data_IF_674913288668
#
_entry.id   IF_674913288668
#
_cell.length_a   1.000
_cell.length_b   1.000
_cell.length_c   1.000
_cell.angle_alpha   90.00
_cell.angle_beta   90.00
_cell.angle_gamma   90.00
#
_symmetry.space_group_name_H-M   'P 1'
#
loop_
_entity.id
_entity.type
_entity.pdbx_description
1 polymer ?
#
# COMPACT_ATOMS: atom_id res chain seq x y z
N UNK A 1 35.95 -25.14 -26.13
CA UNK A 1 35.66 -26.21 -27.03
C UNK A 1 34.20 -26.36 -26.58
N UNK A 2 33.44 -25.61 -27.71
CA UNK A 2 33.10 -25.27 -29.41
C UNK A 2 32.61 -23.78 -29.24
N UNK A 3 32.94 -22.86 -30.24
CA UNK A 3 32.60 -21.81 -30.62
C UNK A 3 31.77 -22.33 -32.06
N UNK A 4 30.35 -21.72 -31.92
CA UNK A 4 29.70 -21.13 -33.68
C UNK A 4 28.93 -20.08 -33.66
N UNK A 5 30.04 -19.20 -34.73
CA UNK A 5 29.15 -17.58 -35.26
C UNK A 5 28.14 -18.11 -35.87
N UNK A 6 27.05 -17.43 -35.96
CA UNK A 6 26.72 -17.56 -37.56
C UNK A 6 25.97 -16.18 -37.79
N UNK A 7 26.89 -15.44 -38.31
CA UNK A 7 26.94 -13.95 -39.50
C UNK A 7 25.59 -14.22 -40.53
N UNK A 8 24.63 -13.79 -41.09
CA UNK A 8 24.17 -13.67 -42.30
C UNK A 8 23.72 -12.06 -42.31
N UNK A 9 24.52 -11.11 -43.96
CA UNK A 9 23.91 -9.85 -43.64
C UNK A 9 22.88 -10.47 -45.17
N UNK A 10 21.90 -9.52 -45.50
CA UNK A 10 21.31 -9.59 -46.44
C UNK A 10 21.05 -7.69 -46.99
N UNK A 11 21.91 -7.54 -47.56
CA UNK A 11 21.40 -6.09 -48.66
C UNK A 11 20.64 -6.15 -49.71
N UNK A 12 20.19 -4.88 -49.80
CA UNK A 12 19.99 -3.66 -51.31
C UNK A 12 18.34 -4.56 -51.82
N UNK A 13 17.75 -3.59 -52.43
CA UNK A 13 17.78 -2.32 -53.01
C UNK A 13 16.88 -1.68 -53.49
N UNK A 14 16.92 -0.07 -53.56
CA UNK A 14 16.29 1.23 -54.12
C UNK A 14 14.96 1.17 -55.10
N UNK A 15 14.35 2.00 -55.87
CA UNK A 15 14.19 2.94 -56.23
C UNK A 15 13.36 3.89 -56.22
N UNK A 16 13.66 5.33 -56.06
CA UNK A 16 13.31 6.36 -57.43
C UNK A 16 12.35 6.64 -57.74
N UNK A 17 11.78 8.00 -57.04
CA UNK A 17 11.37 9.01 -58.20
C UNK A 17 10.44 9.47 -58.37
N UNK A 18 9.25 9.73 -58.20
CA UNK A 18 8.91 11.40 -59.31
C UNK A 18 8.55 12.76 -58.73
N UNK A 19 9.10 13.90 -59.29
CA UNK A 19 8.29 15.60 -58.33
C UNK A 19 7.04 15.08 -59.18
N UNK A 20 6.23 16.08 -58.83
CA UNK A 20 5.50 17.11 -59.85
C UNK A 20 5.32 18.26 -58.59
N UNK A 21 5.74 19.46 -58.73
CA UNK A 21 5.15 20.91 -58.92
C UNK A 21 4.08 21.59 -59.30
N UNK A 22 3.26 21.87 -58.60
CA UNK A 22 2.29 22.84 -58.72
C UNK A 22 1.74 24.04 -57.67
N UNK A 23 2.69 24.94 -58.39
CA UNK A 23 2.36 26.34 -57.38
C UNK A 23 0.35 26.82 -57.85
N UNK A 24 -0.31 26.84 -57.12
CA UNK A 24 -1.23 28.14 -57.24
C UNK A 24 -1.10 28.94 -55.94
N UNK A 25 -1.40 30.09 -56.22
CA UNK A 25 -1.11 31.56 -55.53
C UNK A 25 -3.09 31.89 -54.88
N UNK A 26 -2.32 32.25 -53.50
CA UNK A 26 -2.96 33.05 -52.96
C UNK A 26 -4.78 33.77 -53.24
N UNK A 27 -5.51 33.65 -52.01
CA UNK A 27 -5.99 34.36 -51.45
C UNK A 27 -6.89 34.46 -49.86
N UNK A 28 -6.43 36.36 -49.42
CA UNK A 28 -6.42 36.63 -47.83
C UNK A 28 -7.86 35.97 -47.77
N UNK A 29 -8.81 35.74 -46.48
CA UNK A 29 -9.54 36.19 -45.93
C UNK A 29 -9.15 35.73 -44.63
N UNK A 30 -9.00 36.77 -43.38
CA UNK A 30 -9.52 37.27 -42.25
C UNK A 30 -10.36 36.56 -41.56
N UNK A 31 -11.01 35.54 -41.12
CA UNK A 31 -12.04 35.61 -40.16
C UNK A 31 -11.07 35.17 -38.77
N UNK A 32 -11.41 35.79 -37.64
CA UNK A 32 -11.00 36.01 -36.27
C UNK A 32 -12.05 35.03 -35.96
N UNK A 33 -11.62 33.81 -35.37
CA UNK A 33 -12.13 32.79 -34.46
C UNK A 33 -11.04 31.73 -33.77
N UNK A 34 -10.10 31.87 -33.44
CA UNK A 34 -9.37 31.09 -32.42
C UNK A 34 -10.08 30.82 -31.05
N UNK A 35 -10.88 29.69 -31.50
CA UNK A 35 -10.96 28.42 -29.95
C UNK A 35 -9.91 27.78 -30.56
N UNK A 36 -8.84 28.17 -29.51
CA UNK A 36 -7.81 27.16 -29.10
C UNK A 36 -8.04 26.09 -28.37
N UNK A 37 -8.74 24.77 -29.11
CA UNK A 37 -8.88 23.32 -28.49
C UNK A 37 -7.10 23.36 -28.15
N UNK A 38 -6.73 23.96 -26.71
CA UNK A 38 -5.23 23.75 -26.48
C UNK A 38 -5.61 21.93 -26.14
N UNK A 39 -4.88 20.72 -26.60
CA UNK A 39 -5.23 19.54 -26.25
C UNK A 39 -4.21 19.61 -24.48
N UNK A 40 -5.47 19.50 -23.91
CA UNK A 40 -5.61 19.23 -22.28
C UNK A 40 -4.11 18.48 -22.47
N UNK A 41 -3.29 19.08 -20.64
CA UNK A 41 -1.97 18.39 -20.55
C UNK A 41 -2.96 16.73 -20.14
N UNK A 42 -1.84 16.06 -19.60
CA UNK A 42 -2.02 14.41 -19.35
C UNK A 42 -1.10 14.38 -17.97
N UNK A 43 -1.87 13.82 -16.82
CA UNK A 43 -1.21 13.62 -15.68
C UNK A 43 -0.90 12.12 -15.57
N UNK A 44 -0.31 11.24 -15.50
CA UNK A 44 -0.19 9.96 -15.30
C UNK A 44 0.11 9.81 -13.85
N UNK A 45 -0.84 9.34 -13.74
CA UNK A 45 -0.94 8.21 -12.06
C UNK A 45 -1.02 6.54 -12.07
N UNK A 46 0.15 6.52 -11.65
CA UNK A 46 -0.07 4.64 -10.84
C UNK A 46 -0.06 4.48 -9.98
N UNK A 47 -1.40 3.02 -9.79
CA UNK A 47 -2.18 3.14 -8.15
C UNK A 47 -1.83 1.98 -7.81
N UNK A 48 -1.59 1.74 -6.32
CA UNK A 48 -1.78 0.11 -6.45
C UNK A 48 -3.26 -0.16 -6.24
N UNK A 49 -3.21 -1.68 -6.56
CA UNK A 49 -4.67 -2.55 -6.75
C UNK A 49 -4.97 -2.41 -4.91
N UNK A 50 -6.14 -2.57 -4.28
CA UNK A 50 -6.48 -2.25 -2.99
C UNK A 50 -7.85 -3.42 -2.75
N UNK A 51 -8.24 -3.62 -1.50
CA UNK A 51 -9.20 -5.14 -1.49
C UNK A 51 -8.82 -5.95 -2.28
N UNK A 52 -10.00 -7.03 -2.29
CA UNK A 52 -10.24 -7.95 -3.40
C UNK A 52 -11.37 -7.89 -3.92
N UNK A 53 -11.58 -7.28 -4.77
CA UNK A 53 -12.28 -6.86 -5.96
C UNK A 53 -11.78 -6.14 -6.78
N UNK A 54 -10.12 -6.49 -7.39
CA UNK A 54 -9.30 -5.36 -8.02
C UNK A 54 -10.57 -4.32 -9.64
N UNK A 55 -11.49 -6.00 -9.75
CA UNK A 55 -12.30 -5.28 -10.72
C UNK A 55 -13.04 -3.94 -10.43
N UNK A 56 -14.01 -3.97 -9.31
CA UNK A 56 -15.10 -3.27 -8.73
C UNK A 56 -14.26 -1.46 -8.12
N UNK A 57 -12.63 -2.30 -7.87
CA UNK A 57 -11.73 -0.68 -7.47
C UNK A 57 -11.28 -0.17 -8.64
N UNK A 58 -10.96 -0.89 -9.87
CA UNK A 58 -10.56 -0.12 -11.18
C UNK A 58 -11.43 0.31 -11.61
N UNK A 59 -12.61 0.30 -11.66
CA UNK A 59 -13.59 0.82 -12.13
C UNK A 59 -13.80 2.18 -11.44
N UNK A 60 -13.83 1.86 -10.58
CA UNK A 60 -14.42 3.07 -9.29
C UNK A 60 -13.12 4.45 -9.46
N UNK A 61 -11.89 4.22 -9.34
CA UNK A 61 -10.32 4.86 -9.17
C UNK A 61 -10.43 5.52 -10.58
N UNK A 62 -11.32 5.30 -11.60
CA UNK A 62 -11.12 5.61 -12.77
C UNK A 62 -12.09 6.61 -13.07
N UNK A 63 -13.25 6.36 -12.26
CA UNK A 63 -14.38 7.34 -12.27
C UNK A 63 -13.59 8.45 -11.67
N UNK A 64 -13.14 8.63 -10.49
CA UNK A 64 -12.76 9.74 -9.95
C UNK A 64 -11.46 10.52 -10.35
N UNK A 65 -10.63 9.60 -10.99
CA UNK A 65 -9.86 10.16 -12.01
C UNK A 65 -10.19 11.41 -13.17
N UNK A 66 -11.19 10.47 -13.79
CA UNK A 66 -11.85 11.40 -14.32
C UNK A 66 -12.52 12.84 -14.10
N UNK A 67 -13.27 12.85 -12.60
CA UNK A 67 -14.19 13.83 -12.33
C UNK A 67 -12.57 14.77 -11.96
N UNK A 68 -11.31 14.23 -11.30
CA UNK A 68 -10.30 15.31 -10.68
C UNK A 68 -9.70 15.87 -12.05
N UNK A 69 -9.65 15.50 -13.12
CA UNK A 69 -9.66 15.64 -14.73
C UNK A 69 -10.12 17.12 -15.08
N UNK A 70 -11.34 16.35 -14.69
CA UNK A 70 -12.10 18.26 -15.48
C UNK A 70 -12.38 18.82 -14.24
N UNK A 71 -11.68 18.76 -13.23
CA UNK A 71 -11.68 19.88 -12.02
C UNK A 71 -10.67 20.44 -12.45
N UNK A 72 -9.39 19.85 -12.70
CA UNK A 72 -7.71 20.76 -12.93
C UNK A 72 -8.01 20.64 -13.74
N UNK A 73 -8.96 20.51 -15.17
CA UNK A 73 -8.33 21.02 -16.35
C UNK A 73 -7.97 20.07 -17.54
N UNK A 74 -7.00 18.65 -16.86
CA UNK A 74 -6.48 18.19 -17.50
C UNK A 74 -6.70 16.55 -17.68
N UNK A 75 -6.22 15.59 -18.39
CA UNK A 75 -6.48 14.54 -18.72
C UNK A 75 -5.94 13.61 -17.53
N UNK A 76 -6.44 12.81 -16.80
CA UNK A 76 -5.16 11.52 -15.85
C UNK A 76 -5.39 10.11 -16.73
N UNK A 77 -4.03 10.18 -16.88
CA UNK A 77 -4.25 8.21 -17.01
C UNK A 77 -3.88 7.61 -15.85
N UNK A 78 -4.76 6.35 -15.86
CA UNK A 78 -4.38 5.87 -14.57
C UNK A 78 -3.69 4.04 -15.03
N UNK A 79 -2.66 3.56 -14.34
CA UNK A 79 -1.94 2.60 -14.15
C UNK A 79 -2.33 2.06 -13.05
N UNK A 80 -2.66 0.72 -13.24
CA UNK A 80 -3.18 0.13 -11.94
C UNK A 80 -1.99 -0.80 -12.11
N UNK A 81 -0.80 -1.38 -10.88
CA UNK A 81 0.17 -2.00 -10.46
C UNK A 81 -0.28 -2.80 -9.19
N UNK A 82 0.13 -4.23 -9.15
CA UNK A 82 0.53 -5.12 -8.60
C UNK A 82 1.08 -4.88 -7.19
N UNK A 83 0.57 -5.27 -5.92
CA UNK A 83 1.64 -5.12 -5.06
C UNK A 83 2.97 -6.32 -5.12
N UNK A 84 2.86 -7.00 -5.77
CA UNK A 84 4.08 -7.50 -6.41
C UNK A 84 4.85 -6.88 -7.39
N UNK A 85 6.13 -7.08 -6.60
CA UNK A 85 7.41 -6.09 -7.23
C UNK A 85 7.25 -4.50 -7.51
N UNK A 86 6.14 -4.09 -6.98
CA UNK A 86 5.95 -2.43 -7.00
C UNK A 86 7.38 -1.86 -7.32
N UNK A 87 7.79 -2.14 -6.11
CA UNK A 87 8.78 -0.86 -5.46
C UNK A 87 10.23 -1.27 -6.56
N UNK A 88 10.28 -2.57 -7.70
CA UNK A 88 11.43 -2.47 -8.33
C UNK A 88 10.64 -1.87 -9.93
N UNK A 89 9.14 -2.20 -10.03
CA UNK A 89 8.79 -1.02 -10.66
C UNK A 89 9.08 0.20 -11.14
N UNK A 90 9.11 0.73 -9.88
CA UNK A 90 8.94 2.31 -9.63
C UNK A 90 10.71 2.97 -9.52
N UNK A 91 11.47 2.13 -8.59
CA UNK A 91 12.53 2.12 -9.00
C UNK A 91 13.53 2.51 -10.56
N UNK A 92 12.84 1.61 -10.92
CA UNK A 92 13.48 1.41 -12.64
C UNK A 92 12.46 2.42 -13.03
N UNK A 93 11.89 3.14 -12.91
CA UNK A 93 10.82 4.42 -13.59
C UNK A 93 11.98 5.78 -13.31
N UNK A 94 12.01 5.22 -11.67
CA UNK A 94 12.60 6.85 -11.56
C UNK A 94 14.20 6.61 -12.29
N UNK A 95 14.78 6.08 -12.32
CA UNK A 95 16.47 5.57 -12.90
C UNK A 95 16.51 5.78 -14.34
N UNK A 96 15.05 5.50 -15.08
CA UNK A 96 15.08 5.76 -16.91
C UNK A 96 14.66 6.76 -16.81
N UNK A 97 13.49 7.63 -16.14
CA UNK A 97 13.20 8.62 -16.44
C UNK A 97 11.92 9.07 -16.75
N UNK A 98 11.08 8.05 -16.54
CA UNK A 98 9.62 7.50 -17.16
C UNK A 98 9.08 6.55 -15.81
N UNK A 99 9.54 8.12 -14.50
CA UNK A 99 8.49 7.72 -13.11
C UNK A 99 6.87 8.02 -14.22
N UNK A 100 5.88 8.29 -13.33
CA UNK A 100 4.70 8.81 -13.03
C UNK A 100 5.04 10.67 -12.32
N UNK A 101 3.60 11.23 -12.92
CA UNK A 101 3.44 12.15 -11.90
C UNK A 101 3.40 12.25 -10.62
N UNK A 102 2.54 11.16 -10.64
CA UNK A 102 1.90 10.80 -9.23
C UNK A 102 1.32 9.00 -8.83
N UNK A 103 2.21 8.84 -7.42
CA UNK A 103 1.79 7.23 -7.38
C UNK A 103 1.45 7.38 -5.85
N UNK A 104 0.59 6.17 -5.63
CA UNK A 104 0.24 5.58 -4.35
C UNK A 104 1.43 4.49 -4.27
N UNK A 105 1.73 4.28 -3.24
CA UNK A 105 3.18 3.41 -2.93
C UNK A 105 2.85 2.86 -1.50
N UNK A 106 3.66 2.30 -1.36
CA UNK A 106 4.17 1.44 0.29
C UNK A 106 4.95 2.52 1.14
N UNK A 107 4.29 2.40 2.37
CA UNK A 107 5.58 3.91 3.17
C UNK A 107 6.67 4.14 3.15
N UNK A 108 7.56 3.29 2.81
CA UNK A 108 9.19 3.30 2.77
C UNK A 108 9.41 3.30 1.30
N UNK A 109 8.76 3.58 0.31
CA UNK A 109 9.17 4.19 -1.34
C UNK A 109 9.95 5.62 -1.12
N UNK A 110 8.92 6.53 -1.01
CA UNK A 110 8.90 7.63 -0.88
C UNK A 110 10.31 7.91 -0.72
N UNK A 111 11.31 7.58 0.77
CA UNK A 111 12.92 7.96 1.01
C UNK A 111 13.66 7.17 -0.09
N UNK A 112 13.17 6.08 -0.67
CA UNK A 112 14.06 5.65 -1.61
C UNK A 112 14.61 6.34 -3.02
N UNK A 113 13.05 6.53 -3.39
CA UNK A 113 13.11 7.62 -4.79
C UNK A 113 13.48 9.03 -4.37
N UNK A 114 13.47 9.66 -3.08
CA UNK A 114 14.14 10.84 -2.68
C UNK A 114 15.48 11.09 -2.83
N UNK A 115 16.15 9.63 -2.14
CA UNK A 115 16.93 9.40 -2.19
C UNK A 115 18.16 9.60 -3.85
N UNK A 116 17.21 8.93 -4.57
CA UNK A 116 17.52 9.07 -6.10
C UNK A 116 17.49 10.25 -6.41
N UNK A 117 16.90 11.38 -5.99
CA UNK A 117 16.53 12.52 -6.82
C UNK A 117 15.74 12.47 -7.29
N UNK A 118 14.20 11.50 -7.44
CA UNK A 118 13.38 11.38 -8.23
C UNK A 118 12.09 12.10 -7.65
N UNK A 119 11.79 12.72 -6.22
CA UNK A 119 10.93 13.25 -5.52
C UNK A 119 10.28 14.55 -5.82
N UNK A 120 9.32 14.97 -6.02
CA UNK A 120 8.99 16.65 -6.23
C UNK A 120 8.74 16.91 -4.54
N UNK A 121 8.69 18.58 -4.31
CA UNK A 121 8.57 18.91 -2.78
C UNK A 121 6.92 19.27 -3.12
N UNK A 122 6.56 19.22 -2.11
CA UNK A 122 5.08 19.24 -2.01
C UNK A 122 5.23 20.35 -0.63
N UNK A 123 5.98 20.85 0.08
CA UNK A 123 5.98 22.07 1.09
C UNK A 123 4.84 23.18 0.76
N UNK A 124 4.87 23.30 -0.57
CA UNK A 124 3.52 24.53 -1.27
C UNK A 124 2.15 24.15 -0.51
N UNK A 125 2.01 23.04 -0.42
CA UNK A 125 0.41 22.70 -0.37
C UNK A 125 0.11 22.97 0.96
N UNK A 126 1.01 22.41 2.11
CA UNK A 126 0.99 22.34 3.62
C UNK A 126 0.73 24.07 3.67
N UNK A 127 1.61 24.67 3.13
CA UNK A 127 1.57 26.50 3.16
C UNK A 127 0.05 27.30 2.27
N UNK A 128 -0.48 26.56 1.50
CA UNK A 128 -1.75 26.59 0.69
C UNK A 128 -2.51 26.44 1.67
N UNK A 129 -2.75 25.31 2.45
CA UNK A 129 -4.06 24.28 2.92
C UNK A 129 -3.91 25.38 4.22
N UNK A 130 -2.77 25.55 5.12
CA UNK A 130 -2.92 26.97 6.08
C UNK A 130 -3.42 27.93 5.72
N UNK A 131 -2.89 28.63 5.04
CA UNK A 131 -3.60 30.05 4.03
C UNK A 131 -4.90 29.75 4.08
N UNK A 132 -4.92 28.51 3.58
CA UNK A 132 -7.19 28.47 2.80
C UNK A 132 -7.74 28.41 4.46
N UNK A 133 -6.62 27.91 5.77
CA UNK A 133 -7.95 27.38 6.82
C UNK A 133 -8.61 25.82 6.69
N UNK A 134 -7.64 25.18 5.61
CA UNK A 134 -7.77 23.66 4.69
C UNK A 134 -8.57 22.98 6.37
N UNK A 135 -9.55 22.26 6.54
CA UNK A 135 -9.64 21.53 7.59
C UNK A 135 -9.23 20.11 7.17
N UNK A 136 -9.12 19.80 6.31
CA UNK A 136 -7.97 17.93 5.45
C UNK A 136 -6.59 18.65 6.54
N UNK A 137 -5.74 19.84 7.33
CA UNK A 137 -4.05 19.54 7.24
C UNK A 137 -4.46 19.44 9.09
N UNK A 138 -5.57 19.41 9.45
CA UNK A 138 -6.01 19.25 11.03
C UNK A 138 -6.10 17.78 11.49
N UNK A 139 -7.16 17.28 9.82
CA UNK A 139 -7.42 15.49 10.10
C UNK A 139 -6.10 14.99 9.76
N UNK A 140 -4.86 15.24 9.27
CA UNK A 140 -3.38 14.36 9.25
C UNK A 140 -2.73 14.53 10.47
N UNK A 141 -2.32 13.45 10.84
CA UNK A 141 -1.17 13.93 11.90
C UNK A 141 -0.13 14.21 11.48
N UNK A 142 0.76 14.82 12.44
CA UNK A 142 1.73 15.16 12.50
C UNK A 142 2.89 13.78 11.96
N UNK A 143 2.46 12.83 13.03
CA UNK A 143 3.70 11.77 12.93
C UNK A 143 3.51 11.11 11.42
N UNK A 144 2.36 11.63 10.58
CA UNK A 144 2.02 10.94 9.05
C UNK A 144 3.02 11.72 8.06
N UNK A 145 2.83 13.03 8.51
CA UNK A 145 3.85 14.02 7.63
C UNK A 145 5.17 13.74 7.56
N UNK A 146 5.46 13.81 9.31
CA UNK A 146 6.81 13.22 9.65
C UNK A 146 7.87 12.20 8.53
N UNK A 147 6.79 11.19 8.95
CA UNK A 147 7.51 9.88 7.52
C UNK A 147 7.46 9.98 6.39
N UNK A 148 6.94 10.82 5.58
CA UNK A 148 7.07 11.37 4.49
C UNK A 148 7.90 12.63 4.33
N UNK A 149 8.17 13.33 5.41
CA UNK A 149 9.39 14.35 5.08
C UNK A 149 10.51 14.18 5.33
N UNK A 150 11.82 14.55 4.37
CA UNK A 150 13.16 14.13 4.17
C UNK A 150 13.36 15.14 4.14
N UNK A 151 14.57 15.92 4.44
CA UNK A 151 15.64 17.11 4.62
C UNK A 151 14.85 18.59 4.91
N UNK A 152 13.31 18.02 5.20
CA UNK A 152 12.87 19.34 4.98
C UNK A 152 11.62 19.20 4.23
N UNK A 153 11.77 18.48 3.20
CA UNK A 153 10.80 18.37 2.16
C UNK A 153 9.86 17.26 2.21
N UNK A 154 8.45 17.72 2.26
CA UNK A 154 7.57 16.59 1.97
C UNK A 154 7.34 16.37 0.82
N UNK A 155 7.50 14.93 0.50
CA UNK A 155 7.16 14.07 -0.60
C UNK A 155 6.65 13.39 -1.33
N UNK A 156 5.80 13.44 -0.12
CA UNK A 156 4.45 12.35 -0.61
C UNK A 156 3.36 12.91 0.33
N UNK A 157 2.38 12.90 0.36
CA UNK A 157 0.92 13.25 1.05
C UNK A 157 0.07 12.03 1.78
N UNK A 158 0.44 12.03 3.12
CA UNK A 158 -0.25 10.88 3.21
C UNK A 158 -2.17 10.61 2.79
N UNK A 159 -2.34 9.63 2.62
CA UNK A 159 -4.16 9.84 2.22
C UNK A 159 -4.59 8.79 2.67
N UNK A 160 -4.38 7.98 3.53
CA UNK A 160 -4.93 6.93 3.77
C UNK A 160 -3.76 6.55 5.40
N UNK A 161 -4.24 5.82 6.51
CA UNK A 161 -3.47 5.42 7.92
C UNK A 161 -4.46 4.13 8.17
N UNK A 162 -3.51 3.01 8.57
CA UNK A 162 -3.88 1.64 8.49
C UNK A 162 -3.27 1.16 9.78
N UNK A 163 -3.54 1.05 11.01
CA UNK A 163 -3.15 0.42 11.98
C UNK A 163 -3.50 -0.93 11.99
N UNK A 164 -2.39 -1.30 11.83
CA UNK A 164 -1.94 -2.91 12.46
C UNK A 164 -2.74 -3.44 13.72
N UNK A 165 -3.83 -4.60 13.29
CA UNK A 165 -5.12 -5.53 14.03
C UNK A 165 -5.11 -6.38 14.29
N UNK A 166 -5.94 -7.62 15.16
CA UNK A 166 -5.77 -8.35 15.24
C UNK A 166 -7.36 -8.61 14.97
N UNK A 167 -8.52 -9.00 14.07
CA UNK A 167 -9.84 -9.08 14.13
C UNK A 167 -9.97 -10.56 14.59
N UNK A 168 -11.00 -10.22 15.14
CA UNK A 168 -12.01 -12.07 15.55
C UNK A 168 -13.26 -12.08 15.01
N UNK A 169 -13.75 -13.55 15.15
CA UNK A 169 -14.97 -13.63 14.69
C UNK A 169 -15.61 -14.19 16.45
N UNK A 170 -16.59 -12.87 16.47
CA UNK A 170 -17.10 -13.01 18.21
C UNK A 170 -18.36 -14.40 17.82
N UNK A 171 -18.68 -14.67 16.49
CA UNK A 171 -19.63 -15.89 16.86
C UNK A 171 -19.29 -17.09 16.81
N UNK A 172 -17.74 -17.26 16.51
CA UNK A 172 -16.71 -18.45 16.97
C UNK A 172 -16.31 -18.41 18.52
N UNK A 173 -16.02 -17.36 18.89
CA UNK A 173 -15.79 -17.28 19.99
C UNK A 173 -16.73 -17.26 21.33
N UNK A 174 -18.40 -16.86 20.96
CA UNK A 174 -19.40 -17.72 21.55
C UNK A 174 -19.65 -18.93 21.40
N UNK A 175 -19.16 -19.64 20.51
CA UNK A 175 -19.54 -20.83 20.26
C UNK A 175 -18.47 -22.21 21.08
N UNK A 176 -17.13 -21.31 21.61
CA UNK A 176 -16.03 -21.90 22.18
C UNK A 176 -16.59 -21.36 23.79
N UNK A 177 -17.31 -20.41 23.76
CA UNK A 177 -17.40 -20.13 25.57
C UNK A 177 -16.19 -18.83 26.08
N UNK A 178 -15.77 -18.65 24.85
CA UNK A 178 -15.15 -16.96 25.07
C UNK A 178 -15.87 -16.02 25.42
N UNK A 179 -16.01 -15.42 26.47
CA UNK A 179 -16.83 -14.41 26.58
C UNK A 179 -16.34 -12.77 27.20
N UNK A 180 -15.11 -12.55 27.02
CA UNK A 180 -13.98 -11.37 27.02
C UNK A 180 -12.99 -11.81 25.91
N UNK A 181 -12.70 -10.65 25.76
CA UNK A 181 -11.51 -10.43 24.97
C UNK A 181 -9.73 -10.82 25.74
N UNK A 182 -8.96 -11.56 24.98
CA UNK A 182 -7.76 -11.25 25.58
C UNK A 182 -6.84 -10.21 26.18
N UNK A 183 -6.64 -9.98 26.90
CA UNK A 183 -5.90 -8.67 26.90
C UNK A 183 -4.35 -9.00 27.15
N UNK A 184 -3.51 -9.98 27.13
CA UNK A 184 -2.64 -10.43 27.59
C UNK A 184 -1.97 -11.23 26.69
N UNK A 185 -0.63 -11.59 26.21
CA UNK A 185 -0.09 -12.56 25.44
C UNK A 185 -0.65 -14.02 25.68
N UNK A 186 -0.38 -14.16 27.63
CA UNK A 186 -1.14 -15.64 27.56
C UNK A 186 -2.00 -15.64 27.66
N UNK A 187 -3.14 -14.89 27.50
CA UNK A 187 -4.93 -14.60 27.73
C UNK A 187 -4.98 -15.17 25.86
N UNK A 188 -4.63 -14.50 25.19
CA UNK A 188 -4.45 -15.11 23.94
C UNK A 188 -4.06 -16.42 23.40
N UNK A 189 -3.02 -16.83 23.83
CA UNK A 189 -2.77 -18.30 23.59
C UNK A 189 -3.46 -18.96 24.82
N UNK A 190 -4.40 -18.83 25.69
CA UNK A 190 -5.40 -19.79 26.16
C UNK A 190 -6.68 -19.55 25.69
N UNK A 191 -6.79 -18.27 25.03
CA UNK A 191 -8.19 -18.01 23.92
C UNK A 191 -7.78 -19.34 22.69
N UNK A 192 -6.79 -19.38 21.83
CA UNK A 192 -6.45 -20.25 20.89
C UNK A 192 -6.15 -21.35 21.64
N UNK A 193 -5.83 -22.04 22.40
CA UNK A 193 -5.93 -23.22 23.00
C UNK A 193 -7.58 -23.73 23.28
N UNK A 194 -8.10 -22.81 23.78
CA UNK A 194 -9.70 -23.16 24.11
C UNK A 194 -10.01 -23.15 22.58
N UNK A 195 -10.26 -22.57 21.51
CA UNK A 195 -10.62 -22.38 19.92
C UNK A 195 -10.28 -23.83 19.67
N UNK A 196 -8.79 -24.01 19.48
CA UNK A 196 -8.29 -25.36 18.90
C UNK A 196 -8.71 -26.96 19.15
N UNK A 197 -9.30 -26.93 21.00
CA UNK A 197 -9.95 -27.62 21.69
C UNK A 197 -11.41 -28.22 21.40
N UNK A 198 -12.47 -26.90 21.09
CA UNK A 198 -13.86 -26.94 20.64
C UNK A 198 -13.69 -26.83 19.16
N UNK A 199 -12.88 -26.23 18.54
CA UNK A 199 -13.42 -26.33 17.01
C UNK A 199 -11.89 -26.68 16.31
N UNK A 200 -11.77 -27.80 16.58
CA UNK A 200 -10.74 -28.57 15.78
C UNK A 200 -10.39 -28.17 14.14
N UNK A 201 -11.48 -28.32 13.75
CA UNK A 201 -11.52 -27.60 12.43
C UNK A 201 -11.44 -26.05 11.72
N UNK A 202 -11.40 -25.44 13.01
CA UNK A 202 -10.77 -24.25 12.59
C UNK A 202 -9.69 -24.00 12.93
N UNK A 203 -8.85 -23.16 12.29
CA UNK A 203 -7.84 -22.52 12.83
C UNK A 203 -7.82 -20.93 13.51
N UNK A 204 -7.06 -21.13 14.88
CA UNK A 204 -7.32 -20.47 16.51
C UNK A 204 -6.87 -19.08 15.52
N UNK A 205 -5.37 -18.73 14.69
CA UNK A 205 -4.92 -17.31 14.84
C UNK A 205 -4.69 -17.63 13.32
N UNK A 206 -5.02 -16.99 11.91
CA UNK A 206 -3.82 -16.60 10.52
C UNK A 206 -3.29 -15.76 10.52
N UNK A 207 -1.99 -15.98 10.10
CA UNK A 207 -1.36 -14.57 9.93
C UNK A 207 -0.37 -15.29 8.70
N UNK A 208 0.05 -14.24 7.60
CA UNK A 208 1.39 -14.62 6.91
C UNK A 208 2.53 -14.17 7.39
N UNK A 209 3.81 -15.30 6.71
CA UNK A 209 4.74 -15.20 7.12
C UNK A 209 5.82 -15.80 5.38
N UNK A 210 4.98 -15.99 4.52
CA UNK A 210 5.44 -16.67 3.19
C UNK A 210 5.66 -15.19 2.44
N UNK A 211 5.64 -14.56 2.41
CA UNK A 211 5.57 -12.51 1.83
C UNK A 211 6.28 -11.64 2.39
N UNK A 212 6.34 -10.20 2.40
CA UNK A 212 6.28 -9.03 2.64
C UNK A 212 6.15 -9.03 4.47
N UNK A 213 4.58 -9.79 4.64
CA UNK A 213 4.02 -9.33 5.71
C UNK A 213 4.79 -10.16 6.90
N UNK A 214 5.88 -10.81 6.73
CA UNK A 214 6.14 -11.56 7.91
C UNK A 214 7.24 -10.12 8.80
N UNK A 215 7.68 -9.37 8.46
CA UNK A 215 8.35 -8.26 9.40
C UNK A 215 7.03 -7.58 9.81
N UNK A 216 6.10 -7.78 9.31
CA UNK A 216 4.56 -6.59 9.87
C UNK A 216 4.12 -7.45 11.18
N UNK A 217 4.13 -8.42 10.40
CA UNK A 217 3.97 -9.42 12.00
C UNK A 217 4.34 -9.30 13.23
N UNK A 218 5.72 -9.56 12.69
CA UNK A 218 7.02 -9.55 14.10
C UNK A 218 7.34 -8.64 14.49
N UNK A 219 7.39 -7.48 13.73
CA UNK A 219 7.42 -5.78 14.70
C UNK A 219 6.03 -5.92 15.13
N UNK A 220 5.05 -5.73 14.14
CA UNK A 220 3.70 -5.51 15.70
C UNK A 220 3.71 -6.36 16.96
N UNK A 221 3.91 -7.79 17.06
CA UNK A 221 4.23 -8.13 18.41
C UNK A 221 4.96 -7.70 19.38
N UNK A 222 6.75 -7.22 18.48
CA UNK A 222 7.33 -6.38 19.19
C UNK A 222 7.25 -5.34 20.07
N UNK A 223 6.36 -4.16 19.25
CA UNK A 223 5.62 -2.86 19.79
C UNK A 223 4.35 -3.41 20.79
N UNK A 224 3.71 -4.68 20.65
CA UNK A 224 2.67 -4.55 21.95
C UNK A 224 3.57 -5.26 22.86
N UNK A 225 4.82 -6.03 22.92
CA UNK A 225 5.67 -6.32 24.10
C UNK A 225 6.91 -5.05 24.53
N UNK A 226 6.07 -3.49 23.87
CA UNK A 226 6.85 -2.38 24.63
C UNK A 226 8.18 -2.32 23.95
N UNK A 227 8.89 -3.10 22.35
CA UNK A 227 9.60 -3.37 21.86
C UNK A 227 10.29 -3.09 20.09
N UNK A 228 11.24 -2.44 19.94
CA UNK A 228 11.09 -3.09 18.25
C UNK A 228 12.57 -3.66 17.77
N UNK A 229 12.68 -4.17 16.77
CA UNK A 229 13.76 -4.73 16.19
C UNK A 229 14.68 -3.71 15.60
N UNK A 230 14.93 -2.40 15.97
CA UNK A 230 15.90 -1.51 15.77
C UNK A 230 15.35 -0.52 16.32
N UNK A 231 16.03 0.22 17.31
CA UNK A 231 16.39 1.19 18.33
C UNK A 231 15.76 2.51 17.67
N UNK A 232 15.63 3.25 18.90
CA UNK A 232 15.38 5.05 18.15
C UNK A 232 16.67 5.91 17.54
N UNK A 233 17.57 5.03 17.76
CA UNK A 233 18.97 5.63 17.62
C UNK A 233 19.43 4.65 16.07
N UNK A 234 18.73 4.37 15.55
CA UNK A 234 18.39 2.83 14.39
C UNK A 234 19.43 1.89 14.56
N UNK A 235 19.70 1.47 15.61
CA UNK A 235 20.76 0.18 15.71
C UNK A 235 19.48 -0.73 15.80
N UNK A 236 20.29 -1.96 15.47
CA UNK A 236 19.26 -3.79 15.35
C UNK A 236 19.23 -3.55 16.96
N UNK A 237 18.30 -4.22 17.13
CA UNK A 237 18.22 -4.43 18.72
C UNK A 237 17.39 -6.43 18.88
N UNK A 238 17.67 -6.87 17.68
CA UNK A 238 17.04 -8.29 17.52
C UNK A 238 17.29 -9.27 18.85
N UNK A 239 18.25 -9.26 19.46
CA UNK A 239 18.64 -9.71 20.82
C UNK A 239 18.26 -9.55 21.84
N UNK A 240 17.62 -8.67 21.68
CA UNK A 240 16.79 -7.59 23.20
C UNK A 240 16.32 -9.07 24.23
N UNK A 241 16.17 -8.83 25.69
CA UNK A 241 15.20 -9.82 25.92
C UNK A 241 14.06 -9.69 25.39
N UNK A 242 13.11 -8.74 25.19
CA UNK A 242 12.09 -8.14 25.15
C UNK A 242 11.52 -8.55 23.55
N UNK A 243 12.45 -8.54 22.82
CA UNK A 243 12.61 -9.70 21.26
C UNK A 243 12.53 -10.65 21.05
N UNK A 244 13.21 -11.01 22.76
CA UNK A 244 13.77 -12.93 22.68
C UNK A 244 12.37 -13.34 23.35
N UNK A 245 11.18 -12.90 23.83
CA UNK A 245 10.26 -13.03 24.34
C UNK A 245 8.86 -13.06 23.38
N UNK A 246 9.03 -12.11 22.33
CA UNK A 246 8.30 -12.37 21.07
C UNK A 246 8.71 -13.67 20.80
N UNK A 247 9.67 -13.96 20.29
CA UNK A 247 10.05 -14.73 19.15
C UNK A 247 9.32 -16.67 20.48
N UNK A 248 9.90 -16.28 21.53
CA UNK A 248 8.90 -17.25 22.22
C UNK A 248 7.76 -17.48 22.28
N UNK A 249 7.26 -16.36 22.49
CA UNK A 249 5.34 -16.25 22.16
C UNK A 249 5.26 -16.88 20.94
N UNK A 250 5.94 -16.27 19.74
CA UNK A 250 5.26 -17.27 18.57
C UNK A 250 6.10 -18.20 18.18
N UNK A 251 6.95 -18.42 18.77
CA UNK A 251 7.70 -20.37 18.90
C UNK A 251 6.13 -21.07 19.02
N UNK A 252 5.89 -20.95 20.84
CA UNK A 252 4.70 -21.01 21.15
C UNK A 252 3.41 -21.25 20.31
N UNK A 253 3.25 -20.47 19.58
CA UNK A 253 2.00 -20.56 18.74
C UNK A 253 2.02 -21.53 17.53
N UNK A 254 3.54 -21.65 16.86
CA UNK A 254 3.77 -22.67 16.13
C UNK A 254 3.81 -24.13 16.39
N UNK A 255 4.52 -24.31 17.60
CA UNK A 255 4.98 -25.50 18.09
C UNK A 255 3.64 -26.29 18.96
N UNK A 256 2.34 -25.49 19.10
CA UNK A 256 0.75 -25.75 19.61
C UNK A 256 0.12 -26.00 18.48
N UNK A 257 0.52 -25.03 17.61
CA UNK A 257 -0.44 -25.43 15.89
C UNK A 257 -1.54 -24.44 16.30
N UNK A 258 -1.55 -23.33 17.17
CA UNK A 258 -2.38 -22.18 17.20
C UNK A 258 -1.90 -21.30 16.02
N UNK A 259 -1.31 -21.15 15.39
CA UNK A 259 -1.16 -20.27 13.96
C UNK A 259 -1.21 -21.54 12.80
N UNK A 260 -1.67 -21.17 12.06
CA UNK A 260 -1.76 -22.18 10.52
C UNK A 260 -0.76 -22.90 10.56
N UNK A 261 -0.38 -24.19 10.08
CA UNK A 261 0.73 -24.81 9.95
C UNK A 261 1.30 -24.45 8.54
N UNK A 262 0.74 -23.96 7.69
CA UNK A 262 1.48 -23.13 6.63
C UNK A 262 2.12 -21.96 6.56
N UNK A 263 1.64 -21.03 7.74
CA UNK A 263 1.84 -19.17 7.71
C UNK A 263 3.44 -19.32 7.61
N UNK A 264 4.29 -20.34 7.86
CA UNK A 264 5.39 -19.88 7.05
C UNK A 264 5.38 -19.85 5.37
N UNK A 265 4.88 -19.90 5.58
CA UNK A 265 4.75 -20.12 3.54
C UNK A 265 3.22 -19.64 3.03
N UNK A 266 2.62 -19.02 3.75
CA UNK A 266 1.29 -18.52 3.16
C UNK A 266 1.34 -16.92 3.06
N UNK A 267 0.75 -16.62 1.80
CA UNK A 267 0.57 -15.55 1.52
C UNK A 267 -0.60 -14.74 2.29
N UNK A 268 -0.41 -13.45 2.25
CA UNK A 268 -1.42 -12.56 2.20
C UNK A 268 -2.88 -12.73 1.81
N UNK A 269 -2.52 -13.27 0.53
CA UNK A 269 -4.38 -13.81 -0.28
C UNK A 269 -4.38 -14.74 0.27
N UNK A 270 -3.79 -15.45 0.73
CA UNK A 270 -4.00 -16.66 1.33
C UNK A 270 -4.86 -16.91 2.40
N UNK A 271 -3.67 -16.20 3.99
CA UNK A 271 -4.54 -15.71 4.62
C UNK A 271 -5.83 -15.08 4.61
N UNK A 272 -6.05 -14.29 3.94
CA UNK A 272 -7.15 -13.32 3.92
C UNK A 272 -8.63 -14.36 3.18
N UNK A 273 -8.29 -15.29 2.47
CA UNK A 273 -8.86 -16.22 1.94
C UNK A 273 -9.94 -17.05 2.88
N UNK A 274 -8.47 -17.46 3.66
CA UNK A 274 -8.76 -18.45 4.70
C UNK A 274 -9.72 -18.05 5.70
N UNK A 275 -9.99 -16.83 6.65
CA UNK A 275 -10.13 -15.96 7.09
C UNK A 275 -11.70 -15.61 6.64
N UNK A 276 -11.94 -15.10 5.54
CA UNK A 276 -13.04 -14.59 4.38
C UNK A 276 -13.87 -15.54 4.42
N UNK A 277 -13.47 -17.21 4.32
CA UNK A 277 -14.02 -18.26 4.27
C UNK A 277 -14.47 -19.15 5.36
N UNK A 278 -14.36 -18.33 6.33
CA UNK A 278 -14.98 -18.94 7.92
C UNK A 278 -14.05 -19.94 8.97
N UNK A 279 -12.68 -20.39 8.07
CA UNK A 279 -12.02 -21.68 8.19
C UNK A 279 -11.09 -21.09 9.31
N UNK A 280 -10.58 -19.76 10.01
CA UNK A 280 -9.80 -18.77 11.07
C UNK A 280 -10.83 -18.26 11.72
N UNK A 281 -10.62 -18.53 12.98
CA UNK A 281 -11.22 -17.85 14.08
C UNK A 281 -10.20 -15.79 14.85
N UNK A 282 -9.47 -15.96 14.05
CA UNK A 282 -8.84 -14.78 14.37
C UNK A 282 -7.53 -14.70 13.33
N UNK A 283 -7.60 -13.11 12.79
CA UNK A 283 -6.69 -12.62 11.52
C UNK A 283 -5.85 -11.44 12.30
N UNK A 284 -4.67 -12.10 11.66
CA UNK A 284 -3.56 -10.18 11.88
C UNK A 284 -3.68 -9.94 10.33
N UNK A 285 -4.51 -8.91 10.60
CA UNK A 285 -4.45 -7.76 9.13
C UNK A 285 -4.83 -6.20 10.01
N UNK A 286 -4.66 -5.11 9.17
CA UNK A 286 -4.73 -3.84 9.35
C UNK A 286 -6.59 -3.34 9.39
N UNK A 287 -7.32 -4.16 8.71
CA UNK A 287 -8.52 -3.90 8.16
C UNK A 287 -9.08 -5.05 7.45
N UNK A 288 -10.56 -5.08 7.75
CA UNK A 288 -11.32 -6.17 6.72
C UNK A 288 -12.10 -5.10 5.81
N UNK A 289 -12.06 -4.67 4.41
CA UNK A 289 -12.96 -4.34 3.81
C UNK A 289 -14.15 -4.51 3.33
N UNK A 290 -14.90 -4.18 2.64
CA UNK A 290 -16.36 -3.93 3.06
C UNK A 290 -16.24 -5.10 1.73
N UNK A 291 -15.69 -5.49 0.87
CA UNK A 291 -15.75 -7.02 0.16
C UNK A 291 -16.20 -8.33 0.34
N UNK A 292 -15.56 -8.29 1.78
CA UNK A 292 -16.05 -9.33 2.36
C UNK A 292 -17.39 -9.76 3.10
N UNK A 293 -18.16 -8.04 3.00
CA UNK A 293 -19.35 -8.89 3.42
C UNK A 293 -20.13 -9.53 1.96
N UNK A 294 -19.92 -9.15 0.86
CA UNK A 294 -20.23 -9.41 -0.39
C UNK A 294 -20.16 -11.14 -0.30
N UNK A 295 -18.75 -11.74 0.04
CA UNK A 295 -17.86 -13.05 -0.57
C UNK A 295 -18.95 -13.74 0.76
N UNK A 296 -18.81 -13.71 2.26
CA UNK A 296 -19.10 -14.01 3.48
C UNK A 296 -19.78 -12.93 4.84
N UNK A 297 -20.99 -12.98 4.38
CA UNK A 297 -21.97 -12.16 4.78
C UNK A 297 -21.76 -12.05 6.13
N UNK A 298 -21.54 -13.48 6.63
CA UNK A 298 -21.92 -14.05 8.05
C UNK A 298 -20.71 -13.70 8.78
N UNK A 299 -19.29 -14.07 8.15
CA UNK A 299 -17.77 -13.72 8.84
C UNK A 299 -18.35 -11.89 8.75
N UNK A 300 -18.62 -11.07 8.00
CA UNK A 300 -18.26 -9.62 7.98
C UNK A 300 -19.11 -9.53 9.23
N UNK A 301 -20.26 -9.60 9.54
CA UNK A 301 -21.12 -9.40 10.89
C UNK A 301 -20.66 -9.51 11.91
N UNK A 302 -19.76 -10.83 12.03
CA UNK A 302 -19.52 -11.30 13.30
C UNK A 302 -17.99 -11.07 13.42
N UNK A 303 -17.34 -10.06 12.76
CA UNK A 303 -15.55 -9.95 12.77
C UNK A 303 -15.85 -8.36 13.97
N UNK A 304 -14.75 -8.68 14.63
CA UNK A 304 -14.64 -7.17 15.68
C UNK A 304 -13.09 -7.54 15.85
N UNK A 305 -12.58 -5.94 15.79
CA UNK A 305 -11.69 -5.61 16.15
C UNK A 305 -11.01 -5.96 17.37
N UNK A 306 -9.98 -6.77 17.79
CA UNK A 306 -9.72 -6.91 18.99
C UNK A 306 -8.70 -5.61 20.12
N UNK A 307 -8.98 -5.53 21.36
CA UNK A 307 -8.37 -4.37 21.63
C UNK A 307 -6.76 -5.01 21.56
N UNK A 308 -5.75 -3.99 21.69
CA UNK A 308 -4.23 -4.15 21.62
C UNK A 308 -3.61 -5.21 23.10
N UNK A 309 -3.12 -6.18 23.01
CA UNK A 309 -2.89 -7.21 23.58
C UNK A 309 -1.54 -6.84 24.37
N UNK A 310 -1.38 -7.27 25.24
CA UNK A 310 -0.22 -6.37 26.61
C UNK A 310 0.88 -7.43 26.19
N UNK A 311 2.16 -7.54 26.08
CA UNK A 311 3.62 -8.30 25.98
C UNK A 311 3.40 -8.13 27.47
N UNK A 312 4.72 -9.17 27.82
CA UNK A 312 4.88 -9.30 29.01
C UNK A 312 6.10 -8.22 29.99
N UNK A 313 6.24 -7.59 28.52
CA UNK A 313 7.77 -5.94 29.65
C UNK A 313 7.15 -4.61 28.85
N UNK A 314 5.80 -4.35 28.77
CA UNK A 314 5.22 -3.04 29.07
C UNK A 314 4.12 -3.59 29.62
N UNK A 315 3.97 -2.02 29.95
CA UNK A 315 2.30 -2.28 30.52
C UNK A 315 1.58 -0.81 29.53
N UNK A 316 2.34 -0.54 28.34
CA UNK A 316 1.47 0.33 27.76
C UNK A 316 1.64 -0.42 25.86
N UNK A 317 1.32 -1.14 25.69
CA UNK A 317 1.12 -1.74 24.47
C UNK A 317 1.08 -0.50 23.65
N UNK A 318 1.41 -0.84 22.52
CA UNK A 318 1.63 -0.01 21.18
C UNK A 318 1.56 -0.77 19.64
N UNK A 319 0.94 -0.24 18.93
CA UNK A 319 0.38 -0.78 17.43
C UNK A 319 1.60 -0.30 16.78
N UNK A 320 1.56 -1.17 15.18
CA UNK A 320 2.23 -0.77 14.21
C UNK A 320 1.16 0.07 13.19
N UNK A 321 1.51 1.35 12.43
CA UNK A 321 0.77 2.18 11.79
C UNK A 321 1.11 2.28 10.63
N UNK A 322 0.74 1.84 9.28
CA UNK A 322 1.37 2.56 8.18
C UNK A 322 0.55 3.80 7.45
N UNK A 323 1.01 4.39 6.96
CA UNK A 323 0.47 5.72 6.45
C UNK A 323 1.05 5.60 5.04
N UNK A 324 -0.24 5.33 4.19
CA UNK A 324 -0.06 5.18 2.97
C UNK A 324 0.11 6.54 2.04
N UNK A 325 1.01 7.08 1.06
CA UNK A 325 1.67 8.14 0.54
C UNK A 325 0.72 8.08 -1.08
N UNK A 326 0.49 9.26 -1.13
CA UNK A 326 1.13 10.01 -2.64
C UNK A 326 1.70 10.46 -2.90
N UNK A 327 2.87 9.87 -3.41
CA UNK A 327 3.80 9.93 -3.76
C UNK A 327 4.02 11.04 -4.96
N UNK A 328 4.18 11.94 -4.71
CA UNK A 328 4.97 13.33 -6.21
C UNK A 328 6.85 12.83 -6.60
N UNK A 329 6.42 12.54 -7.82
CA UNK A 329 7.87 12.26 -9.05
C UNK A 329 8.19 13.78 -9.61
N UNK A 330 9.11 14.17 -9.29
CA UNK A 330 9.65 15.22 -9.75
C UNK A 330 9.64 14.88 -12.13
N UNK A 331 8.90 15.81 -12.36
CA UNK A 331 8.25 16.11 -13.89
C UNK A 331 8.26 17.10 -14.14
N UNK A 332 7.60 17.10 -15.33
CA UNK A 332 7.90 18.70 -16.51
C UNK A 332 6.18 19.43 -15.90
N UNK A 333 5.33 18.85 -14.76
CA UNK A 333 3.76 19.58 -14.74
C UNK A 333 3.84 19.58 -13.26
N UNK A 334 4.47 20.46 -12.21
CA UNK A 334 4.40 20.41 -11.25
C UNK A 334 3.54 21.15 -10.50
N UNK A 335 2.33 22.13 -11.22
CA UNK A 335 1.22 22.35 -10.45
C UNK A 335 0.39 21.72 -11.22
N UNK A 336 -0.31 21.08 -12.22
CA UNK A 336 -0.78 20.01 -12.20
C UNK A 336 -0.56 18.71 -11.10
N UNK A 337 0.22 18.24 -11.12
CA UNK A 337 0.73 17.07 -10.08
C UNK A 337 0.26 17.88 -8.57
N UNK A 338 0.79 19.05 -8.01
CA UNK A 338 -0.03 19.82 -6.91
C UNK A 338 -1.63 20.06 -6.75
N UNK A 339 -2.51 20.21 -8.25
CA UNK A 339 -4.05 20.25 -8.05
C UNK A 339 -3.81 19.24 -8.02
N UNK A 340 -3.77 17.64 -8.99
CA UNK A 340 -4.09 16.85 -8.50
C UNK A 340 -4.26 16.15 -7.30
N UNK A 341 -2.87 16.05 -6.34
CA UNK A 341 -2.66 15.71 -4.99
C UNK A 341 -4.31 16.32 -4.27
N UNK A 342 -4.26 17.90 -4.68
CA UNK A 342 -5.14 18.79 -3.39
C UNK A 342 -6.82 18.36 -4.01
N UNK A 343 -7.06 17.93 -5.00
CA UNK A 343 -8.57 17.78 -4.73
C UNK A 343 -8.26 15.94 -4.99
#
# INVERSE_FOLDING_TARGET
MVTTMFTACGKADSSAASETEGQNTAESNTDEGNTESGEKETIEFWDMIWGSDADAYEATVREICEQVGEEIGANVEVRFLPWDNFTQVYLTAVASGTAPDVGTTGTTLPSQVHMMGGTMNLNSILEDWKAENNPILDAIPQAALDVQTFDGELVAMPFDIQPECITYNEAIFKECGITEEPTTFDEFLDVCRTIKEKRPDIIPFVAAAGDHEVHTLFTYFCMLNGTNVVTEDLKPNVSSPEVLHVCEFLKTMYDEGLIAESAASMTSGERDSTYVSGNAAMIFRHNLDSSVATINKEVWENSRVMNLLKGPDTDTPASMTYFQPLLAFDNDHPELTKAFIKS
#
